data_IF_927726612466
#
_entry.id   IF_927726612466
#
_cell.length_a   1.000
_cell.length_b   1.000
_cell.length_c   1.000
_cell.angle_alpha   90.00
_cell.angle_beta   90.00
_cell.angle_gamma   90.00
#
_symmetry.space_group_name_H-M   'P 1'
#
loop_
_entity.id
_entity.type
_entity.pdbx_description
1 polymer ?
#
# COMPACT_ATOMS: atom_id res chain seq x y z
N UNK A 1 29.61 -13.83 42.87
CA UNK A 1 31.03 -14.27 41.75
C UNK A 1 30.85 -15.62 41.28
N UNK A 2 30.40 -15.78 40.08
CA UNK A 2 29.75 -15.16 38.75
C UNK A 2 28.24 -15.55 38.76
N UNK A 3 27.65 -14.42 38.29
CA UNK A 3 26.47 -14.40 37.60
C UNK A 3 26.84 -14.10 36.36
N UNK A 4 26.06 -15.47 35.59
CA UNK A 4 26.58 -15.54 33.97
C UNK A 4 24.68 -15.20 33.46
N UNK A 5 25.14 -13.90 32.61
CA UNK A 5 23.83 -12.89 32.65
C UNK A 5 23.95 -13.45 30.86
N UNK A 6 22.79 -13.77 30.87
CA UNK A 6 21.62 -14.42 29.65
C UNK A 6 21.48 -13.51 28.78
N UNK A 7 22.23 -12.63 28.33
CA UNK A 7 21.77 -12.07 27.26
C UNK A 7 21.90 -12.63 25.51
N UNK A 8 20.86 -12.30 24.99
CA UNK A 8 20.35 -12.72 23.91
C UNK A 8 21.33 -12.00 22.94
N UNK A 9 22.02 -12.52 22.23
CA UNK A 9 23.01 -11.40 21.35
C UNK A 9 21.74 -11.04 20.50
N UNK A 10 21.83 -9.64 20.32
CA UNK A 10 21.41 -8.58 19.45
C UNK A 10 21.91 -9.52 17.52
N UNK A 11 20.78 -10.12 17.07
CA UNK A 11 20.83 -10.49 15.32
C UNK A 11 20.68 -9.26 14.51
N UNK A 12 21.84 -9.00 13.97
CA UNK A 12 21.76 -8.08 13.12
C UNK A 12 20.97 -8.40 12.24
N UNK A 13 19.91 -7.39 12.09
CA UNK A 13 18.96 -7.54 10.87
C UNK A 13 19.71 -7.95 9.63
N UNK A 14 20.02 -9.42 9.43
CA UNK A 14 19.97 -9.72 7.61
C UNK A 14 18.71 -9.15 6.98
N UNK A 15 18.56 -8.65 6.14
CA UNK A 15 17.14 -8.67 5.19
C UNK A 15 17.41 -10.13 4.22
N UNK A 16 16.37 -10.84 4.81
CA UNK A 16 16.95 -12.15 4.54
C UNK A 16 15.63 -11.51 2.78
N UNK A 17 16.74 -12.49 1.98
CA UNK A 17 16.16 -12.23 -0.09
C UNK A 17 14.49 -13.70 0.46
N UNK A 18 13.51 -13.10 -0.28
CA UNK A 18 12.72 -13.94 -0.96
C UNK A 18 13.54 -15.11 -1.18
N UNK A 19 12.93 -16.32 -0.80
CA UNK A 19 12.93 -17.44 -1.15
C UNK A 19 13.03 -17.73 -2.86
N UNK A 20 14.26 -18.41 -2.95
CA UNK A 20 14.68 -17.77 -4.57
C UNK A 20 13.74 -19.18 -5.04
N UNK A 21 12.62 -18.94 -6.55
CA UNK A 21 11.73 -19.31 -6.74
C UNK A 21 10.16 -19.28 -6.74
N UNK A 22 9.89 -18.20 -5.33
CA UNK A 22 8.25 -17.87 -6.00
C UNK A 22 7.79 -16.30 -6.10
N UNK A 23 7.12 -16.85 -7.27
CA UNK A 23 6.33 -15.97 -8.49
C UNK A 23 5.15 -15.71 -7.44
N UNK A 24 5.11 -14.35 -8.13
CA UNK A 24 3.40 -13.30 -8.04
C UNK A 24 2.27 -14.17 -8.78
N UNK A 25 1.46 -14.24 -7.58
CA UNK A 25 0.04 -14.75 -8.40
C UNK A 25 -0.91 -13.81 -8.76
N UNK A 26 -0.33 -12.88 -9.39
CA UNK A 26 -0.55 -11.55 -10.48
C UNK A 26 -0.22 -12.21 -11.66
N UNK A 27 -1.13 -11.93 -12.66
CA UNK A 27 -0.82 -12.58 -13.94
C UNK A 27 -0.45 -11.12 -14.83
N UNK A 28 0.67 -11.78 -15.34
CA UNK A 28 1.34 -10.72 -16.17
C UNK A 28 0.74 -10.02 -17.54
N UNK A 29 -0.39 -10.73 -18.10
CA UNK A 29 -1.13 -9.98 -19.33
C UNK A 29 -2.31 -9.12 -18.22
N UNK A 30 -2.67 -8.95 -17.42
CA UNK A 30 -3.93 -7.92 -16.66
C UNK A 30 -2.61 -7.17 -16.40
N UNK A 31 -1.63 -7.05 -15.99
CA UNK A 31 -0.46 -6.37 -15.86
C UNK A 31 -0.05 -4.66 -17.11
N UNK A 32 0.24 -5.76 -18.20
CA UNK A 32 0.77 -5.42 -19.58
C UNK A 32 -0.80 -4.56 -19.87
N UNK A 33 -2.14 -5.26 -19.93
CA UNK A 33 -3.17 -5.10 -20.65
C UNK A 33 -3.28 -3.39 -19.25
N UNK A 34 -3.38 -3.10 -18.88
CA UNK A 34 -3.49 -1.99 -17.88
C UNK A 34 -2.69 -0.89 -17.43
N UNK A 35 -1.46 -1.42 -18.14
CA UNK A 35 -0.50 -0.61 -18.60
C UNK A 35 -0.53 0.03 -19.92
N UNK A 36 -0.59 -0.78 -20.98
CA UNK A 36 -0.71 -0.15 -22.09
C UNK A 36 -2.20 0.56 -22.52
N UNK A 37 -3.20 -0.12 -22.20
CA UNK A 37 -4.77 -0.15 -22.68
C UNK A 37 -5.41 0.52 -21.32
N UNK A 38 -5.45 0.92 -20.22
CA UNK A 38 -6.03 1.53 -19.40
C UNK A 38 -6.02 3.25 -19.47
N UNK A 39 -6.73 3.62 -19.11
CA UNK A 39 -7.29 5.27 -19.69
C UNK A 39 -6.59 5.67 -18.44
N UNK A 40 -5.63 5.42 -17.65
CA UNK A 40 -5.58 6.01 -16.49
C UNK A 40 -3.86 5.43 -16.48
N UNK A 41 -2.91 6.76 -16.39
CA UNK A 41 -1.29 5.52 -15.86
C UNK A 41 -1.62 4.95 -14.81
N UNK A 42 -0.71 4.48 -14.12
CA UNK A 42 0.28 3.78 -13.06
C UNK A 42 -0.68 2.53 -12.78
N UNK A 43 -1.92 2.30 -13.58
CA UNK A 43 -3.23 1.29 -13.00
C UNK A 43 -2.72 0.18 -13.05
N UNK A 44 -1.36 -0.56 -13.82
CA UNK A 44 -0.69 -1.71 -13.63
C UNK A 44 -0.04 -1.75 -12.00
N UNK A 45 0.71 -0.80 -11.88
CA UNK A 45 0.88 -0.56 -10.31
C UNK A 45 0.06 -0.72 -9.02
N UNK A 46 -1.04 -0.54 -9.53
CA UNK A 46 -2.64 -0.74 -8.61
C UNK A 46 -3.22 -2.32 -8.69
N UNK A 47 -2.70 -3.00 -9.84
CA UNK A 47 -3.29 -4.26 -9.66
C UNK A 47 -1.64 -5.27 -9.05
N UNK A 48 -0.67 -5.02 -9.11
CA UNK A 48 0.27 -5.23 -8.41
C UNK A 48 0.72 -4.85 -6.80
N UNK A 49 -0.24 -4.11 -6.48
CA UNK A 49 -0.79 -4.02 -4.98
C UNK A 49 0.45 -2.65 -4.81
N UNK A 50 1.00 -2.36 -5.82
CA UNK A 50 2.05 -1.05 -5.40
C UNK A 50 1.51 0.37 -5.19
N UNK A 51 0.29 0.73 -4.09
CA UNK A 51 -0.35 1.34 -4.07
C UNK A 51 0.07 2.72 -4.14
N UNK A 52 1.24 3.41 -3.26
CA UNK A 52 2.02 4.43 -2.83
C UNK A 52 2.41 4.97 -4.38
N UNK A 53 2.89 4.00 -4.84
CA UNK A 53 3.62 4.26 -6.44
C UNK A 53 2.43 4.13 -7.34
N UNK A 54 1.67 3.92 -7.47
CA UNK A 54 0.79 3.63 -8.21
C UNK A 54 -0.22 5.33 -8.10
N UNK A 55 -0.56 5.97 -7.05
CA UNK A 55 -1.02 7.24 -6.61
C UNK A 55 -0.03 8.29 -7.31
N UNK A 56 1.30 8.19 -7.17
CA UNK A 56 2.02 8.71 -7.70
C UNK A 56 2.42 8.96 -9.00
N UNK A 57 2.27 7.73 -9.83
CA UNK A 57 1.97 7.29 -11.50
C UNK A 57 0.72 7.92 -11.68
N UNK A 58 -0.14 7.92 -11.09
CA UNK A 58 -1.39 8.74 -11.84
C UNK A 58 -1.15 9.82 -11.62
N UNK A 59 -0.81 11.22 -10.84
CA UNK A 59 -0.87 12.10 -10.61
C UNK A 59 0.40 12.89 -11.57
N UNK A 60 1.55 12.18 -12.16
CA UNK A 60 2.50 12.53 -12.63
C UNK A 60 2.49 12.21 -14.13
N UNK A 61 1.08 11.53 -14.97
CA UNK A 61 0.89 10.79 -16.05
C UNK A 61 1.56 10.10 -16.33
N UNK A 62 2.07 8.60 -15.43
CA UNK A 62 2.87 8.26 -15.61
C UNK A 62 4.48 8.44 -15.46
N UNK A 63 4.79 9.23 -15.03
CA UNK A 63 6.15 10.83 -14.97
C UNK A 63 6.24 10.72 -16.78
N UNK A 64 5.11 11.29 -17.37
CA UNK A 64 5.79 11.94 -18.43
C UNK A 64 6.05 10.70 -19.25
N UNK A 65 4.73 9.87 -19.46
CA UNK A 65 4.61 9.24 -20.18
C UNK A 65 6.39 7.72 -20.22
N UNK A 66 7.38 8.56 -20.09
CA UNK A 66 8.78 7.68 -20.03
C UNK A 66 8.46 6.68 -18.84
N UNK A 67 7.89 7.22 -17.80
CA UNK A 67 7.76 5.60 -16.60
C UNK A 67 6.65 4.98 -16.98
N UNK A 68 6.03 4.93 -17.56
CA UNK A 68 5.11 4.24 -18.11
C UNK A 68 5.63 3.50 -19.21
N UNK A 69 6.18 3.48 -20.05
CA UNK A 69 6.86 3.18 -20.82
C UNK A 69 8.15 2.13 -20.08
N UNK A 70 8.62 2.35 -19.48
CA UNK A 70 9.68 1.72 -18.62
C UNK A 70 8.60 0.60 -17.84
N UNK A 71 7.94 0.92 -17.34
CA UNK A 71 7.31 -0.36 -16.98
C UNK A 71 6.25 -1.44 -17.94
N UNK A 72 6.03 -1.13 -18.72
CA UNK A 72 5.85 -1.80 -19.65
C UNK A 72 7.23 -2.75 -20.12
N UNK A 73 8.09 -2.24 -20.27
CA UNK A 73 9.22 -2.68 -21.25
C UNK A 73 9.77 -3.93 -19.46
N UNK A 74 9.34 -3.48 -18.42
CA UNK A 74 9.70 -4.32 -17.13
C UNK A 74 8.58 -5.23 -17.32
N UNK A 75 7.50 -5.02 -17.06
CA UNK A 75 6.65 -6.34 -17.67
C UNK A 75 6.76 -6.90 -18.95
N UNK A 76 7.27 -6.44 -19.94
CA UNK A 76 7.62 -7.36 -21.10
C UNK A 76 8.91 -8.28 -20.84
N UNK A 77 10.03 -7.52 -20.20
CA UNK A 77 10.80 -8.27 -19.63
C UNK A 77 10.81 -9.58 -18.65
N UNK A 78 9.89 -9.37 -18.00
CA UNK A 78 9.25 -10.11 -16.64
C UNK A 78 10.13 -9.38 -15.24
N UNK A 79 10.55 -8.85 -15.31
CA UNK A 79 11.46 -7.85 -14.28
C UNK A 79 10.20 -6.83 -13.36
N UNK A 80 9.15 -7.04 -13.97
CA UNK A 80 8.48 -6.47 -12.82
C UNK A 80 7.63 -7.26 -11.52
N UNK A 81 7.92 -6.37 -10.66
CA UNK A 81 7.82 -7.30 -9.37
C UNK A 81 6.45 -6.62 -8.45
N UNK A 82 6.02 -7.77 -7.66
CA UNK A 82 4.98 -7.31 -7.19
C UNK A 82 4.96 -6.47 -5.80
N UNK A 83 4.32 -5.90 -4.77
CA UNK A 83 4.40 -5.62 -3.42
C UNK A 83 5.41 -5.82 -2.42
N UNK A 84 5.33 -7.02 -2.48
CA UNK A 84 6.43 -8.44 -2.12
C UNK A 84 7.26 -8.45 -2.55
N UNK A 85 7.86 -7.68 -3.70
CA UNK A 85 9.24 -8.52 -4.29
C UNK A 85 9.25 -9.48 -5.29
N UNK A 86 8.07 -9.74 -5.22
CA UNK A 86 8.19 -11.41 -6.41
C UNK A 86 7.92 -10.51 -7.76
N UNK A 87 8.78 -11.52 -8.62
CA UNK A 87 8.32 -11.39 -9.84
C UNK A 87 6.94 -11.51 -10.73
N UNK A 88 6.71 -11.17 -11.47
CA UNK A 88 5.52 -11.02 -12.33
C UNK A 88 5.42 -11.51 -13.76
N UNK A 89 5.49 -13.03 -13.64
CA UNK A 89 5.81 -13.99 -14.75
C UNK A 89 4.89 -14.52 -15.54
N UNK A 90 4.09 -14.75 -14.75
CA UNK A 90 2.70 -15.80 -15.25
C UNK A 90 1.84 -15.16 -15.90
N UNK A 91 1.70 -15.60 -17.93
CA UNK A 91 1.13 -15.15 -18.65
C UNK A 91 -0.55 -15.77 -18.40
N UNK A 92 -0.82 -16.62 -18.51
CA UNK A 92 -2.26 -17.33 -18.76
C UNK A 92 -1.85 -18.85 -18.48
N UNK A 93 -2.37 -18.60 -16.82
CA UNK A 93 -2.20 -19.95 -16.31
C UNK A 93 -3.25 -20.00 -14.96
N UNK A 94 -3.96 -21.05 -14.89
CA UNK A 94 -4.50 -21.10 -13.12
C UNK A 94 -3.23 -20.87 -12.33
N UNK A 95 -4.23 -19.98 -11.18
CA UNK A 95 -3.20 -20.06 -9.90
C UNK A 95 -2.58 -21.22 -9.49
N UNK A 96 -1.15 -21.25 -8.91
CA UNK A 96 -0.56 -22.28 -8.20
C UNK A 96 -1.27 -22.44 -6.97
N UNK A 97 -2.68 -22.26 -7.08
CA UNK A 97 -3.74 -23.32 -6.38
C UNK A 97 -4.06 -24.38 -7.12
N UNK A 98 -4.14 -25.58 -6.59
CA UNK A 98 -4.15 -27.00 -7.17
C UNK A 98 -2.94 -27.63 -8.45
N UNK A 99 -1.70 -27.55 -7.72
CA UNK A 99 -1.13 -28.73 -7.88
C UNK A 99 -1.85 -29.90 -6.95
N UNK A 100 -3.10 -30.30 -7.61
CA UNK A 100 -3.80 -31.82 -7.31
C UNK A 100 -2.13 -32.64 -6.80
N UNK A 101 -1.65 -32.97 -5.63
CA UNK A 101 -0.75 -33.86 -5.56
C UNK A 101 -1.43 -35.47 -6.07
N UNK A 102 -1.00 -36.28 -6.82
CA UNK A 102 -1.55 -37.47 -7.31
C UNK A 102 -1.50 -38.02 -5.90
N UNK A 103 -3.30 -38.99 -6.04
CA UNK A 103 -3.46 -39.15 -4.72
C UNK A 103 -2.28 -40.24 -4.50
N UNK A 104 -1.64 -40.25 -3.34
CA UNK A 104 -1.25 -41.57 -2.67
C UNK A 104 -1.80 -42.97 -3.06
N UNK A 105 -1.61 -43.76 -3.72
CA UNK A 105 -2.46 -45.20 -3.72
C UNK A 105 -2.81 -45.44 -1.98
N UNK A 106 -4.20 -45.50 -2.55
CA UNK A 106 -4.64 -45.66 -0.80
C UNK A 106 -3.72 -46.89 -0.34
N UNK A 107 -3.15 -47.05 0.65
CA UNK A 107 -2.42 -47.91 1.73
C UNK A 107 -3.57 -49.16 1.83
N UNK A 108 -3.52 -50.00 1.02
CA UNK A 108 -4.34 -51.29 1.13
C UNK A 108 -4.66 -51.51 2.64
N UNK A 109 -5.76 -51.45 3.58
CA UNK A 109 -5.70 -51.54 4.89
C UNK A 109 -5.20 -53.58 4.80
N UNK A 110 -4.47 -53.46 5.69
CA UNK A 110 -4.14 -54.84 5.96
C UNK A 110 -5.08 -55.42 6.68
N UNK A 111 -5.76 -56.72 6.45
CA UNK A 111 -7.02 -57.38 7.21
C UNK A 111 -6.22 -58.01 8.34
N UNK A 112 -6.40 -57.33 9.29
CA UNK A 112 -6.31 -58.43 10.42
C UNK A 112 -7.11 -59.52 10.76
N UNK A 113 -6.79 -60.72 10.64
CA UNK A 113 -7.59 -62.20 10.45
C UNK A 113 -6.69 -62.67 11.56
N UNK A 114 -6.73 -63.27 12.38
CA UNK A 114 -6.70 -64.58 13.20
C UNK A 114 -5.30 -65.44 12.72
N UNK A 115 -4.74 -65.76 14.07
CA UNK A 115 -4.14 -66.67 14.50
C UNK A 115 -4.58 -68.57 14.12
N UNK A 116 -3.79 -69.31 13.14
CA UNK A 116 -3.38 -70.00 13.66
C UNK A 116 -1.99 -71.30 13.25
N UNK A 117 -1.46 -71.70 13.79
CA UNK A 117 -0.37 -72.61 13.42
C UNK A 117 -0.68 -73.60 12.54
N UNK A 118 0.79 -73.88 11.73
CA UNK A 118 1.31 -75.39 11.10
C UNK A 118 3.15 -75.09 11.04
N UNK A 119 3.95 -75.82 11.44
CA UNK A 119 5.40 -75.75 11.37
C UNK A 119 5.88 -76.12 9.96
N UNK A 120 6.45 -75.88 8.94
CA UNK A 120 7.40 -76.72 8.43
C UNK A 120 8.86 -76.17 8.06
N UNK A 121 9.69 -77.07 8.60
CA UNK A 121 11.27 -76.73 8.22
C UNK A 121 12.01 -76.12 7.21
N UNK A 122 13.23 -76.51 7.54
CA UNK A 122 14.24 -75.62 6.58
C UNK A 122 15.24 -75.80 5.32
N UNK A 123 15.80 -75.07 4.94
CA UNK A 123 17.11 -74.84 4.23
C UNK A 123 16.92 -74.42 2.67
N UNK A 124 17.70 -73.44 2.24
CA UNK A 124 19.28 -73.66 1.66
C UNK A 124 20.15 -72.33 1.39
N UNK A 125 20.88 -71.85 1.30
CA UNK A 125 21.50 -70.76 1.53
C UNK A 125 22.30 -69.87 0.15
N UNK A 126 22.36 -68.38 0.32
CA UNK A 126 22.82 -67.86 -0.93
C UNK A 126 23.51 -67.88 -1.97
N UNK A 127 23.13 -66.89 -2.87
CA UNK A 127 23.74 -65.99 -4.12
C UNK A 127 23.87 -64.49 -3.62
N UNK A 128 24.90 -64.76 -3.18
CA UNK A 128 26.18 -63.34 -3.21
C UNK A 128 25.87 -62.23 -4.65
N UNK A 129 25.33 -61.37 -4.06
CA UNK A 129 24.88 -59.75 -4.63
C UNK A 129 26.19 -59.06 -4.11
N UNK A 130 27.25 -58.83 -5.18
CA UNK A 130 28.42 -57.63 -4.88
C UNK A 130 28.15 -56.77 -3.98
N UNK A 131 29.00 -55.86 -3.64
CA UNK A 131 29.07 -54.74 -2.38
C UNK A 131 28.66 -53.82 -3.38
N UNK A 132 27.58 -53.32 -3.59
CA UNK A 132 27.17 -51.68 -4.01
C UNK A 132 28.32 -50.98 -3.32
N UNK A 133 28.98 -49.79 -4.09
CA UNK A 133 29.87 -48.92 -3.83
C UNK A 133 29.25 -47.93 -3.41
N UNK A 134 29.88 -47.11 -1.44
CA UNK A 134 29.43 -46.55 -1.16
C UNK A 134 29.59 -44.72 -2.14
N UNK A 135 28.61 -44.41 -2.63
CA UNK A 135 28.35 -43.27 -3.11
C UNK A 135 27.90 -42.52 -1.87
N UNK A 136 28.87 -41.24 -1.60
CA UNK A 136 28.56 -40.32 -1.07
C UNK A 136 27.42 -40.01 -0.88
N UNK A 137 26.25 -39.65 -0.10
CA UNK A 137 24.98 -39.30 0.23
C UNK A 137 25.29 -37.60 -0.57
N UNK A 138 24.28 -37.39 -1.67
CA UNK A 138 24.32 -35.84 -2.11
C UNK A 138 23.56 -35.66 -1.19
N UNK A 139 23.81 -34.07 -0.99
CA UNK A 139 23.72 -33.30 -0.05
C UNK A 139 22.57 -33.15 0.42
N UNK A 140 21.97 -33.71 1.85
CA UNK A 140 20.47 -33.05 1.64
C UNK A 140 19.80 -32.14 1.15
N UNK A 141 18.64 -32.18 0.54
CA UNK A 141 17.50 -31.55 -0.03
C UNK A 141 17.06 -31.20 1.49
N UNK A 142 17.56 -29.80 1.80
CA UNK A 142 16.89 -28.98 2.92
C UNK A 142 15.72 -28.34 1.96
N UNK A 143 14.81 -29.27 1.46
CA UNK A 143 13.26 -28.59 1.07
C UNK A 143 13.08 -27.84 2.32
N UNK A 144 13.41 -26.68 2.12
CA UNK A 144 12.93 -25.68 3.12
C UNK A 144 11.51 -25.15 3.01
N UNK A 145 10.57 -26.65 3.08
CA UNK A 145 9.10 -26.41 3.48
C UNK A 145 8.57 -25.61 4.42
N UNK A 146 9.19 -24.17 4.28
CA UNK A 146 8.46 -23.46 5.11
C UNK A 146 7.86 -22.91 3.35
N UNK A 147 6.46 -23.63 3.38
CA UNK A 147 5.33 -22.69 2.31
C UNK A 147 5.18 -21.64 3.34
N UNK A 148 5.75 -20.29 2.44
CA UNK A 148 5.28 -18.83 2.88
C UNK A 148 3.90 -18.74 2.41
N UNK A 149 3.12 -18.70 3.42
CA UNK A 149 1.55 -18.78 2.84
C UNK A 149 1.49 -17.33 2.97
N UNK A 150 1.74 -16.57 1.32
CA UNK A 150 1.61 -15.55 0.96
C UNK A 150 -0.21 -15.67 0.85
N UNK A 151 -0.92 -14.22 1.50
CA UNK A 151 -2.51 -14.56 1.36
C UNK A 151 -2.27 -13.86 -0.22
N UNK A 152 -3.33 -14.45 -0.78
CA UNK A 152 -3.64 -14.07 -1.97
C UNK A 152 -4.35 -12.44 -1.96
N UNK A 153 -3.48 -12.15 -2.78
CA UNK A 153 -3.90 -10.42 -3.11
C UNK A 153 -4.58 -10.44 -4.34
N UNK A 154 -5.87 -9.85 -3.89
CA UNK A 154 -6.75 -9.56 -4.88
C UNK A 154 -7.04 -8.04 -5.62
N UNK A 155 -6.72 -8.18 -7.09
CA UNK A 155 -7.16 -7.04 -7.99
C UNK A 155 -7.80 -5.60 -7.38
N UNK A 156 -8.98 -6.46 -7.36
CA UNK A 156 -10.12 -5.56 -6.94
C UNK A 156 -9.69 -4.66 -5.41
N UNK A 157 -9.47 -5.65 -4.52
CA UNK A 157 -9.12 -5.43 -3.20
C UNK A 157 -8.13 -3.57 -3.10
N UNK A 158 -6.85 -3.95 -4.39
CA UNK A 158 -5.62 -2.83 -4.66
C UNK A 158 -6.71 -1.74 -5.68
N UNK A 159 -7.53 -2.29 -6.49
CA UNK A 159 -8.72 -1.24 -7.13
C UNK A 159 -9.24 -0.17 -6.29
N UNK A 160 -9.98 -0.37 -5.19
CA UNK A 160 -10.77 0.06 -4.47
C UNK A 160 -9.98 0.95 -3.64
N UNK A 161 -8.98 0.38 -3.02
CA UNK A 161 -8.33 0.67 -1.89
C UNK A 161 -7.07 2.29 -2.94
N UNK A 162 -6.80 2.34 -3.94
CA UNK A 162 -6.20 3.22 -5.05
C UNK A 162 -7.37 4.13 -5.34
N UNK A 163 -8.61 4.05 -5.29
CA UNK A 163 -9.56 4.88 -5.76
C UNK A 163 -9.79 6.42 -4.46
N UNK A 164 -9.40 5.08 -3.34
CA UNK A 164 -9.73 5.93 -1.88
C UNK A 164 -8.30 6.83 -1.49
N UNK A 165 -7.07 6.45 -2.08
CA UNK A 165 -6.43 7.49 -1.99
C UNK A 165 -6.20 8.43 -2.84
N UNK A 166 -6.93 8.18 -4.04
CA UNK A 166 -6.95 9.38 -4.94
C UNK A 166 -8.25 10.50 -4.39
N UNK A 167 -9.21 9.98 -3.96
CA UNK A 167 -9.98 10.59 -3.14
C UNK A 167 -9.65 11.12 -1.63
N UNK A 168 -8.53 10.61 -1.63
CA UNK A 168 -7.97 11.27 0.34
C UNK A 168 -7.10 13.07 -0.62
N UNK A 169 -6.39 12.10 -2.10
CA UNK A 169 -5.70 13.22 -2.15
C UNK A 169 -6.64 14.74 -2.62
N UNK A 170 -7.26 14.06 -3.57
CA UNK A 170 -8.22 15.16 -3.96
C UNK A 170 -8.65 16.26 -2.89
N UNK A 171 -9.04 15.56 -1.73
CA UNK A 171 -9.82 16.04 -0.74
C UNK A 171 -8.38 16.91 0.01
N UNK A 172 -7.70 16.62 0.06
CA UNK A 172 -6.06 17.06 0.56
C UNK A 172 -5.57 18.79 -0.49
N UNK A 173 -6.05 18.29 -1.88
CA UNK A 173 -5.60 19.40 -2.86
C UNK A 173 -7.01 20.65 -2.55
N UNK A 174 -8.30 20.48 -2.46
CA UNK A 174 -9.14 21.01 -2.40
C UNK A 174 -9.04 21.57 -0.79
N UNK A 175 -8.97 20.96 0.10
CA UNK A 175 -8.39 21.43 1.70
C UNK A 175 -7.52 22.39 1.63
N UNK A 176 -6.30 22.18 1.17
CA UNK A 176 -5.32 23.72 0.45
C UNK A 176 -5.96 24.48 -0.11
N UNK A 177 -6.53 24.60 -1.14
CA UNK A 177 -7.39 25.29 -1.94
C UNK A 177 -8.24 26.34 -0.89
N UNK A 178 -9.43 25.92 -0.72
CA UNK A 178 -10.03 26.15 0.53
C UNK A 178 -9.46 27.02 1.55
N UNK A 179 -8.44 26.04 2.68
CA UNK A 179 -7.69 26.48 3.67
C UNK A 179 -6.66 27.89 3.30
N UNK A 180 -6.36 28.44 2.24
CA UNK A 180 -5.62 29.77 1.79
C UNK A 180 -6.33 30.18 1.25
N UNK A 181 -8.11 30.31 1.41
CA UNK A 181 -8.70 31.14 1.10
C UNK A 181 -8.49 31.65 -0.53
N UNK A 182 -8.32 30.71 -1.47
CA UNK A 182 -8.36 30.70 -3.03
C UNK A 182 -9.74 31.61 -3.71
N UNK A 183 -10.53 30.90 -3.41
CA UNK A 183 -11.97 31.88 -3.89
C UNK A 183 -11.42 33.24 -3.33
N UNK A 184 -11.57 33.43 -2.09
CA UNK A 184 -11.55 35.24 -1.87
C UNK A 184 -10.07 35.56 -2.44
N UNK A 185 -9.25 35.45 -2.63
CA UNK A 185 -8.04 36.03 -3.20
C UNK A 185 -8.07 35.84 -4.91
N UNK A 186 -9.30 34.82 -5.69
CA UNK A 186 -9.12 35.22 -6.69
C UNK A 186 -10.43 36.16 -7.30
N UNK A 187 -11.26 35.84 -5.93
CA UNK A 187 -12.30 37.48 -5.31
C UNK A 187 -11.80 39.03 -5.77
N UNK A 188 -10.61 38.97 -4.85
CA UNK A 188 -9.65 40.37 -4.71
C UNK A 188 -8.67 40.32 -6.08
N UNK A 189 -8.95 39.50 -7.34
CA UNK A 189 -8.67 40.02 -8.68
C UNK A 189 -7.02 39.37 -8.62
N UNK A 190 -6.65 38.42 -8.00
CA UNK A 190 -5.20 37.47 -8.41
C UNK A 190 -5.51 36.61 -9.14
N UNK A 191 -5.10 35.48 -10.07
CA UNK A 191 -4.07 36.64 -10.52
C UNK A 191 -4.75 37.04 -11.86
N UNK A 192 -5.90 37.52 -12.20
CA UNK A 192 -6.53 38.35 -13.17
C UNK A 192 -7.84 39.10 -12.72
N UNK A 193 -8.54 40.27 -12.76
CA UNK A 193 -9.52 40.30 -12.44
C UNK A 193 -10.72 40.03 -13.29
N UNK A 194 -10.42 39.51 -14.78
CA UNK A 194 -11.12 38.93 -15.45
C UNK A 194 -11.91 37.75 -15.12
N UNK A 195 -11.19 36.93 -14.43
CA UNK A 195 -11.82 35.57 -13.47
C UNK A 195 -12.97 35.93 -12.55
N UNK A 196 -12.76 36.77 -11.35
CA UNK A 196 -13.59 36.92 -10.83
C UNK A 196 -14.72 37.67 -11.27
N UNK A 197 -14.47 38.61 -12.29
CA UNK A 197 -16.41 38.70 -13.36
C UNK A 197 -16.80 37.96 -13.94
N UNK A 198 -16.25 36.72 -14.28
CA UNK A 198 -16.61 35.87 -15.33
C UNK A 198 -17.33 35.09 -13.86
N UNK A 199 -16.81 34.75 -12.87
CA UNK A 199 -16.80 33.43 -11.45
C UNK A 199 -18.52 34.26 -11.03
N UNK A 200 -18.29 35.92 -10.88
CA UNK A 200 -19.56 36.49 -10.59
C UNK A 200 -20.85 36.36 -11.37
N UNK A 201 -20.55 36.69 -12.88
CA UNK A 201 -21.69 36.24 -13.45
C UNK A 201 -22.17 35.02 -13.65
N UNK A 202 -21.60 33.51 -13.37
CA UNK A 202 -21.83 32.45 -13.25
C UNK A 202 -22.79 32.31 -12.04
N UNK A 203 -22.21 32.80 -10.98
CA UNK A 203 -23.00 32.56 -9.75
C UNK A 203 -23.67 33.27 -9.05
N UNK A 204 -24.03 34.67 -10.00
CA UNK A 204 -24.85 35.55 -10.30
C UNK A 204 -24.87 36.26 -8.73
N UNK A 205 -23.88 36.25 -8.44
CA UNK A 205 -23.71 36.81 -6.79
C UNK A 205 -22.07 36.94 -6.52
N UNK A 206 -22.15 38.38 -6.08
CA UNK A 206 -20.69 39.03 -5.39
C UNK A 206 -20.09 38.00 -4.58
N UNK A 207 -21.01 37.43 -3.51
CA UNK A 207 -20.80 36.43 -2.35
C UNK A 207 -20.60 35.16 -2.53
N UNK A 208 -20.35 34.93 -4.17
CA UNK A 208 -19.57 33.45 -4.97
C UNK A 208 -18.59 32.76 -3.75
N UNK A 209 -17.89 33.75 -3.46
CA UNK A 209 -16.45 33.15 -3.00
C UNK A 209 -16.13 32.42 -1.19
N UNK A 210 -17.55 33.14 -0.49
CA UNK A 210 -18.19 31.96 0.64
C UNK A 210 -18.60 30.69 0.23
N UNK A 211 -19.94 31.46 -0.68
CA UNK A 211 -20.69 29.90 -0.90
C UNK A 211 -19.89 28.49 -1.64
N UNK A 212 -18.34 28.89 -2.47
CA UNK A 212 -17.91 28.25 -2.82
C UNK A 212 -16.77 27.82 -1.38
N UNK A 213 -16.42 28.43 -0.83
CA UNK A 213 -15.57 28.36 0.49
C UNK A 213 -16.69 26.92 1.90
N UNK A 214 -17.85 27.41 1.60
CA UNK A 214 -18.80 26.52 2.58
C UNK A 214 -18.97 25.19 1.69
N UNK A 215 -19.22 25.50 0.62
CA UNK A 215 -19.51 24.33 -0.85
C UNK A 215 -18.24 23.07 -0.40
N UNK A 216 -16.96 23.82 -0.37
CA UNK A 216 -15.78 23.12 -0.82
C UNK A 216 -15.47 22.30 1.07
N UNK A 217 -15.73 23.00 2.29
CA UNK A 217 -15.82 22.46 3.32
C UNK A 217 -16.47 21.01 3.77
N UNK A 218 -18.00 21.18 2.86
CA UNK A 218 -18.89 20.31 2.88
C UNK A 218 -18.30 18.78 1.89
N UNK A 219 -17.28 19.60 0.58
CA UNK A 219 -16.90 18.39 -0.31
C UNK A 219 -15.92 18.08 0.34
N UNK A 220 -15.00 18.40 1.00
CA UNK A 220 -13.78 17.78 1.80
C UNK A 220 -14.68 16.66 3.07
N UNK A 221 -15.16 17.20 3.67
CA UNK A 221 -16.01 15.91 4.49
C UNK A 221 -16.31 14.83 4.01
N UNK A 222 -17.02 15.10 2.57
CA UNK A 222 -17.68 14.04 2.30
C UNK A 222 -16.49 13.44 1.22
N UNK A 223 -15.38 14.02 0.72
CA UNK A 223 -14.21 13.42 0.29
C UNK A 223 -13.20 12.33 0.63
N UNK A 224 -13.60 13.20 1.90
CA UNK A 224 -12.29 11.90 2.88
C UNK A 224 -13.14 10.93 3.70
N UNK A 225 -14.70 10.98 3.57
CA UNK A 225 -15.31 10.18 4.57
C UNK A 225 -15.65 8.63 3.30
N UNK A 226 -15.69 9.37 1.79
CA UNK A 226 -15.46 8.29 1.28
C UNK A 226 -14.83 7.74 0.98
N UNK A 227 -13.27 8.33 0.67
CA UNK A 227 -12.51 8.10 0.59
C UNK A 227 -11.74 6.66 2.17
N UNK A 228 -11.63 7.44 3.31
CA UNK A 228 -12.07 6.44 4.38
C UNK A 228 -12.42 4.97 4.07
N UNK A 229 -13.81 5.07 3.76
CA UNK A 229 -14.84 4.02 3.20
C UNK A 229 -14.05 2.83 2.28
N UNK A 230 -13.41 3.33 1.18
CA UNK A 230 -13.11 2.39 0.28
C UNK A 230 -11.72 2.23 0.49
N UNK A 231 -11.03 3.15 1.44
CA UNK A 231 -9.75 2.26 1.68
C UNK A 231 -10.10 1.16 2.86
N UNK A 232 -10.73 1.30 3.62
CA UNK A 232 -11.48 0.32 4.49
C UNK A 232 -11.85 -0.85 3.53
N UNK A 233 -12.58 -0.56 2.56
CA UNK A 233 -13.12 -2.14 1.88
C UNK A 233 -11.94 -2.52 1.56
N UNK A 234 -10.82 -2.00 0.63
CA UNK A 234 -10.05 -2.58 0.06
C UNK A 234 -9.08 -3.13 1.04
N UNK A 235 -8.94 -2.61 2.37
CA UNK A 235 -8.13 -2.98 3.35
C UNK A 235 -8.36 -4.01 4.35
N UNK A 236 -10.15 -4.39 4.23
CA UNK A 236 -11.01 -5.48 5.72
C UNK A 236 -10.35 -6.31 5.90
N UNK A 237 -9.13 -6.75 5.56
CA UNK A 237 -8.45 -7.81 6.15
C UNK A 237 -7.36 -7.01 7.33
N UNK A 238 -7.37 -5.84 7.89
CA UNK A 238 -6.22 -5.39 8.48
C UNK A 238 -6.61 -4.91 9.73
N UNK A 239 -7.72 -5.32 10.38
CA UNK A 239 -8.33 -5.34 12.02
C UNK A 239 -8.62 -3.89 12.20
N UNK A 240 -9.29 -3.86 13.10
CA UNK A 240 -10.17 -2.54 13.82
C UNK A 240 -8.94 -1.53 13.74
N UNK A 241 -7.65 -1.87 14.41
CA UNK A 241 -6.74 -1.08 14.53
C UNK A 241 -6.07 -0.01 13.65
N UNK A 242 -6.24 -0.71 12.44
CA UNK A 242 -6.24 0.54 11.22
C UNK A 242 -7.16 1.24 11.13
N UNK A 243 -8.18 0.83 11.49
CA UNK A 243 -9.72 1.86 10.75
C UNK A 243 -9.33 3.00 11.89
N UNK A 244 -9.15 2.76 13.11
CA UNK A 244 -9.23 3.81 14.13
C UNK A 244 -7.98 5.01 13.67
N UNK A 245 -7.39 4.15 13.09
CA UNK A 245 -5.83 5.11 13.00
C UNK A 245 -5.78 5.88 11.55
N UNK A 246 -6.17 5.04 10.84
CA UNK A 246 -6.72 6.54 9.55
C UNK A 246 -7.81 7.38 9.63
N UNK A 247 -9.13 7.12 10.61
CA UNK A 247 -10.02 7.71 11.27
C UNK A 247 -8.86 9.08 11.59
N UNK A 248 -8.34 8.44 12.71
CA UNK A 248 -7.90 9.71 13.31
C UNK A 248 -6.77 10.72 12.76
N UNK A 249 -5.86 10.05 11.55
CA UNK A 249 -4.82 11.06 10.71
C UNK A 249 -6.35 11.78 10.23
N UNK A 250 -7.16 11.28 9.06
CA UNK A 250 -8.03 11.85 8.71
C UNK A 250 -8.76 13.21 9.39
N UNK A 251 -9.42 13.18 10.84
CA UNK A 251 -9.70 13.82 11.38
C UNK A 251 -8.91 14.73 11.60
N UNK A 252 -7.69 13.86 12.37
CA UNK A 252 -6.97 15.39 13.09
C UNK A 252 -6.48 16.49 12.02
N UNK A 253 -6.14 15.81 10.63
CA UNK A 253 -5.91 16.65 8.89
C UNK A 253 -6.88 17.91 8.92
N UNK A 254 -8.06 17.23 8.62
CA UNK A 254 -9.49 17.91 8.25
C UNK A 254 -9.40 18.96 9.84
N UNK A 255 -9.23 19.19 10.59
CA UNK A 255 -9.37 20.09 12.43
C UNK A 255 -7.69 20.81 11.79
N UNK A 256 -6.66 20.32 11.36
CA UNK A 256 -5.74 20.93 11.38
C UNK A 256 -6.19 22.23 9.81
N UNK A 257 -6.79 22.27 9.30
CA UNK A 257 -6.87 22.66 7.88
C UNK A 257 -7.72 23.59 8.58
N UNK A 258 -9.06 23.54 9.22
CA UNK A 258 -9.88 24.12 9.47
C UNK A 258 -8.80 25.19 10.93
N UNK A 259 -8.48 24.54 11.45
CA UNK A 259 -7.50 25.78 12.74
C UNK A 259 -6.70 26.50 11.66
N UNK A 260 -6.13 26.08 10.54
CA UNK A 260 -5.01 27.14 9.74
C UNK A 260 -5.80 27.77 8.80
N UNK A 261 -7.32 27.45 8.41
CA UNK A 261 -8.29 28.51 8.10
C UNK A 261 -8.89 29.82 8.54
N UNK A 262 -9.03 29.53 9.69
CA UNK A 262 -9.65 30.21 10.62
C UNK A 262 -8.71 31.31 11.19
N UNK A 263 -7.50 30.48 11.97
CA UNK A 263 -6.85 31.05 13.21
C UNK A 263 -5.74 31.93 12.16
N UNK A 264 -4.69 31.26 11.19
CA UNK A 264 -3.53 31.57 10.52
C UNK A 264 -3.90 32.76 9.46
N UNK A 265 -5.18 32.40 8.53
CA UNK A 265 -5.28 32.72 7.46
C UNK A 265 -6.97 32.78 7.22
N UNK A 266 -7.00 33.93 7.72
CA UNK A 266 -8.21 34.57 8.04
C UNK A 266 -8.80 35.35 6.81
N UNK A 267 -10.43 35.07 6.22
CA UNK A 267 -9.93 35.25 4.91
C UNK A 267 -9.83 36.84 4.67
N UNK A 268 -9.83 38.27 5.89
CA UNK A 268 -9.63 39.44 6.03
C UNK A 268 -8.18 39.60 5.53
N UNK A 269 -7.10 38.56 6.03
CA UNK A 269 -5.62 38.68 5.67
C UNK A 269 -5.59 37.76 4.11
N UNK A 270 -6.13 37.02 3.56
CA UNK A 270 -6.02 36.76 2.58
C UNK A 270 -5.92 37.89 1.36
N UNK A 271 -7.31 39.05 1.70
CA UNK A 271 -7.71 39.68 0.95
C UNK A 271 -6.65 40.87 1.15
N UNK A 272 -6.05 40.75 2.29
CA UNK A 272 -5.13 42.10 2.40
C UNK A 272 -3.83 41.88 1.79
N UNK A 273 -3.46 40.28 1.85
CA UNK A 273 -2.12 39.73 1.06
C UNK A 273 -2.60 40.15 -0.31
N UNK A 274 -3.67 39.49 -1.26
CA UNK A 274 -3.77 39.64 -2.26
C UNK A 274 -3.67 41.33 -2.85
N UNK A 275 -4.31 41.57 -2.07
CA UNK A 275 -4.32 43.39 -2.62
C UNK A 275 -3.23 44.13 -2.66
N UNK A 276 -2.24 43.70 -1.96
CA UNK A 276 -0.60 43.73 -1.89
C UNK A 276 0.01 43.49 -3.13
N UNK A 277 -0.69 42.27 -3.46
CA UNK A 277 0.29 41.70 -4.76
C UNK A 277 -0.12 42.52 -5.75
N UNK A 278 -1.60 42.62 -6.34
CA UNK A 278 -2.01 43.82 -7.25
C UNK A 278 -1.48 44.53 -6.99
N UNK A 279 -1.13 45.43 -6.07
CA UNK A 279 -0.63 46.90 -5.82
C UNK A 279 1.37 46.64 -6.30
N UNK A 280 1.45 45.81 -6.81
CA UNK A 280 3.20 44.95 -6.75
C UNK A 280 4.09 45.39 -6.12
N UNK A 281 3.29 45.11 -4.69
CA UNK A 281 4.04 45.34 -3.25
C UNK A 281 4.35 43.60 -2.68
N UNK A 282 5.23 43.19 -3.79
CA UNK A 282 4.91 41.41 -3.14
C UNK A 282 5.98 41.43 -1.62
N UNK A 283 6.82 42.67 -1.49
CA UNK A 283 7.84 42.52 -0.64
C UNK A 283 6.75 42.60 0.72
N UNK A 284 6.16 43.40 0.97
CA UNK A 284 4.94 44.06 2.03
C UNK A 284 3.83 42.28 2.29
N UNK A 285 3.50 41.97 0.70
CA UNK A 285 3.00 40.99 1.15
C UNK A 285 3.46 39.86 1.48
N UNK A 286 4.84 39.20 1.20
CA UNK A 286 5.18 38.21 2.12
C UNK A 286 5.60 38.37 3.03
N UNK A 287 6.07 39.42 3.18
CA UNK A 287 6.64 40.04 4.83
C UNK A 287 5.37 39.77 5.71
N UNK A 288 3.54 40.05 5.19
CA UNK A 288 2.60 39.58 6.08
C UNK A 288 2.18 38.54 6.18
N UNK A 289 2.56 37.50 5.17
CA UNK A 289 2.64 35.85 5.05
C UNK A 289 3.08 35.49 5.73
N UNK A 290 4.40 35.63 6.10
CA UNK A 290 5.63 34.87 6.73
C UNK A 290 5.30 35.82 8.15
N UNK A 291 4.92 36.90 8.47
CA UNK A 291 4.28 37.01 10.25
C UNK A 291 2.94 35.93 10.27
N UNK A 292 2.25 36.17 9.52
CA UNK A 292 0.94 34.95 10.00
C UNK A 292 1.24 33.73 10.02
N UNK A 293 2.54 33.33 9.04
CA UNK A 293 2.76 32.03 9.25
C UNK A 293 4.08 31.49 11.14
N UNK A 294 4.45 32.74 11.04
CA UNK A 294 5.49 32.88 12.27
C UNK A 294 4.35 32.73 13.73
N UNK A 295 2.61 32.80 13.51
CA UNK A 295 2.34 32.68 14.81
C UNK A 295 2.12 31.28 15.48
N UNK A 296 1.85 31.25 16.39
CA UNK A 296 1.99 29.74 17.95
C UNK A 296 0.27 29.35 17.33
N UNK A 297 -0.45 29.73 16.44
CA UNK A 297 -1.24 28.96 16.15
C UNK A 297 -1.29 28.08 14.89
N UNK A 298 -0.05 28.97 13.80
CA UNK A 298 0.20 28.49 12.31
C UNK A 298 1.14 27.17 12.64
N UNK A 299 2.60 27.03 13.96
CA UNK A 299 2.85 25.91 14.36
C UNK A 299 2.14 24.79 15.07
N UNK A 300 1.09 25.26 15.81
CA UNK A 300 0.30 24.51 16.30
C UNK A 300 -0.34 23.48 14.97
N UNK A 301 -1.27 23.79 14.31
CA UNK A 301 -1.81 23.89 12.90
C UNK A 301 -0.92 22.46 12.16
N UNK A 302 0.60 23.13 11.82
CA UNK A 302 1.47 22.53 11.06
C UNK A 302 1.67 20.92 12.10
N UNK A 303 1.80 21.37 13.34
CA UNK A 303 2.17 20.17 13.86
C UNK A 303 1.00 19.15 13.93
N UNK A 304 -0.47 19.50 13.87
CA UNK A 304 -1.49 18.56 13.73
C UNK A 304 -1.38 17.97 12.48
N UNK A 305 -1.17 18.91 11.67
CA UNK A 305 -1.12 18.45 10.05
C UNK A 305 0.29 17.63 10.00
N UNK A 306 1.41 17.15 10.71
CA UNK A 306 2.61 16.53 10.14
C UNK A 306 2.18 14.90 10.87
N UNK A 307 1.44 15.31 12.48
CA UNK A 307 1.35 14.15 12.87
C UNK A 307 0.14 13.50 12.51
N UNK A 308 -0.72 14.22 11.75
CA UNK A 308 -2.18 13.91 11.15
C UNK A 308 -1.52 12.87 9.96
N UNK A 309 -0.56 13.38 8.97
CA UNK A 309 0.02 12.47 7.67
C UNK A 309 1.00 11.81 8.41
N UNK A 310 1.72 11.60 9.52
CA UNK A 310 2.87 10.59 9.89
C UNK A 310 1.76 9.20 10.56
N UNK A 311 0.48 9.50 11.06
CA UNK A 311 -0.76 8.67 11.43
C UNK A 311 -1.02 7.97 10.08
N UNK A 312 -1.07 8.87 9.09
CA UNK A 312 -1.27 7.63 7.74
C UNK A 312 -0.34 7.04 7.03
N UNK A 313 0.73 7.65 6.99
CA UNK A 313 1.94 7.43 6.82
C UNK A 313 2.33 5.87 7.07
N UNK A 314 1.89 5.76 8.14
CA UNK A 314 2.82 4.69 8.90
C UNK A 314 2.63 3.29 8.69
N UNK A 315 3.47 2.68 8.42
CA UNK A 315 3.43 0.87 7.84
C UNK A 315 2.57 0.20 7.77
N UNK A 316 1.65 -0.74 7.85
CA UNK A 316 0.68 -1.69 8.70
C UNK A 316 2.12 -3.04 9.16
N UNK A 317 2.33 -3.11 10.34
CA UNK A 317 3.43 -3.83 10.68
C UNK A 317 3.15 -5.29 9.75
N UNK A 318 4.06 -5.52 9.30
CA UNK A 318 4.52 -6.57 8.07
C UNK A 318 4.37 -7.82 9.12
N UNK A 319 2.91 -8.68 8.97
CA UNK A 319 2.82 -9.79 9.79
C UNK A 319 4.10 -10.80 9.13
N UNK A 320 4.99 -11.58 10.31
CA UNK A 320 6.15 -12.38 10.25
C UNK A 320 5.32 -13.85 9.14
N UNK A 321 5.89 -14.00 8.47
CA UNK A 321 5.55 -15.04 7.66
C UNK A 321 5.24 -16.79 8.76
N UNK A 322 3.89 -16.79 8.57
CA UNK A 322 3.51 -18.17 9.47
C UNK A 322 4.21 -19.08 9.09
N UNK A 323 4.83 -19.77 9.45
CA UNK A 323 5.63 -20.68 8.92
C UNK A 323 4.92 -22.49 8.93
N UNK A 324 4.42 -22.95 8.51
CA UNK A 324 3.72 -24.39 8.49
C UNK A 324 4.14 -25.27 9.92
N UNK A 325 3.80 -25.74 11.12
CA UNK A 325 4.30 -26.22 11.84
C UNK A 325 4.86 -27.56 10.99
N UNK A 326 5.97 -27.53 11.97
CA UNK A 326 7.18 -28.34 11.74
C UNK A 326 6.27 -30.03 12.49
N UNK A 327 6.04 -31.09 11.41
CA UNK A 327 5.71 -32.31 11.17
C UNK A 327 6.99 -32.40 12.84
N UNK A 328 6.56 -33.20 13.82
CA UNK A 328 7.15 -33.73 14.18
C UNK A 328 8.08 -35.19 13.89
N UNK A 329 8.93 -33.97 14.25
CA UNK A 329 10.33 -35.73 13.57
C UNK A 329 10.28 -36.58 14.73
N UNK A 330 9.78 -37.70 14.99
CA UNK A 330 9.59 -37.90 16.04
C UNK A 330 11.53 -38.89 16.16
N UNK A 331 12.20 -38.44 17.04
CA UNK A 331 13.23 -39.03 17.74
C UNK A 331 12.76 -40.02 18.12
N UNK A 332 13.02 -41.69 16.83
CA UNK A 332 12.74 -42.74 17.76
C UNK A 332 14.67 -42.92 18.29
N UNK A 333 14.75 -43.33 19.68
CA UNK A 333 15.79 -43.42 20.96
C UNK A 333 16.12 -44.75 20.61
#
# INVERSE_FOLDING_TARGET
MPEDTGRPLHQPSCHRAAPSGAVSPAKRFWALLLAVAGPVPGLHRFYVGKIGTGVLWFFTLGLFVVGQLIDIIMILSGQFEDKNGLPVVNWHGPSAETVEMPEHPEVAAAPTGARDAAPVMPSEPAVAVAPARNEPPSSPSYASTGTIIYEPWHPFSGLVCALGHILLLAAILVGLAIGLHLPVVVAAGWPNPTISQQLETVFHSTEWPRTVEQGGGLLIVVLLFVAAVLIMVGRRRFGPAHLIRALLGMGGFFWAISLFRNEVMSSSEAQAIAGLVQQNEVGRALERLFSALGQEEAIFAGVIALVSILILAWPPRRQPPIFAPMPNQGVVL
#
